data_IF_810834251646
#
_entry.id   IF_810834251646
#
_cell.length_a   1.000
_cell.length_b   1.000
_cell.length_c   1.000
_cell.angle_alpha   90.00
_cell.angle_beta   90.00
_cell.angle_gamma   90.00
#
_symmetry.space_group_name_H-M   'P 1'
#
loop_
_entity.id
_entity.type
_entity.pdbx_description
1 polymer ?
#
# COMPACT_ATOMS: atom_id res chain seq x y z
N UNK A 1 11.26 10.95 -24.98
CA UNK A 1 10.76 9.58 -24.00
C UNK A 1 9.97 9.60 -23.23
N UNK A 2 9.10 8.56 -23.03
CA UNK A 2 7.81 8.27 -22.72
C UNK A 2 8.05 7.42 -21.01
N UNK A 3 8.13 7.46 -20.06
CA UNK A 3 8.10 6.95 -18.93
C UNK A 3 7.07 5.72 -19.15
N UNK A 4 7.50 4.67 -19.18
CA UNK A 4 6.45 3.50 -18.77
C UNK A 4 5.32 4.09 -17.55
N UNK A 5 4.29 3.68 -17.74
CA UNK A 5 3.01 3.89 -17.05
C UNK A 5 3.24 2.87 -15.51
N UNK A 6 3.29 4.18 -14.61
CA UNK A 6 3.09 2.64 -13.31
C UNK A 6 1.47 2.88 -12.89
N UNK A 7 1.09 1.58 -12.14
CA UNK A 7 -0.13 1.66 -11.19
C UNK A 7 0.71 1.19 -9.69
N UNK A 8 -0.72 1.35 -8.99
CA UNK A 8 -0.25 1.00 -7.73
C UNK A 8 -0.87 -0.32 -7.61
N UNK A 9 -0.38 -1.62 -6.62
CA UNK A 9 -1.25 -2.57 -6.87
C UNK A 9 -1.35 -3.18 -5.45
N UNK A 10 -2.01 -3.80 -5.27
CA UNK A 10 -2.07 -4.29 -3.44
C UNK A 10 -1.79 -6.09 -3.47
N UNK A 11 -1.15 -6.04 -2.09
CA UNK A 11 -0.60 -7.37 -1.81
C UNK A 11 -1.65 -7.80 -0.49
N UNK A 12 -1.99 -8.13 -0.83
CA UNK A 12 -3.08 -9.17 0.45
C UNK A 12 -2.59 -10.07 1.34
N UNK A 13 -2.41 -10.16 2.28
CA UNK A 13 -1.86 -11.27 3.24
C UNK A 13 -2.29 -11.61 4.43
N UNK A 14 -2.56 -13.20 4.55
CA UNK A 14 -3.00 -13.17 6.24
C UNK A 14 -1.63 -12.91 7.35
N UNK A 15 -1.93 -12.01 8.10
CA UNK A 15 -1.04 -11.91 9.01
C UNK A 15 -1.45 -12.51 10.54
N UNK A 16 -2.19 -13.65 11.64
CA UNK A 16 -2.47 -13.98 11.85
C UNK A 16 -2.14 -13.25 13.89
N UNK A 17 -0.69 -12.60 13.65
CA UNK A 17 -0.28 -11.96 14.66
C UNK A 17 0.75 -10.80 14.36
N UNK A 18 -0.69 -9.97 13.69
CA UNK A 18 -0.79 -8.70 13.46
C UNK A 18 0.13 -7.92 14.25
N UNK A 19 -0.21 -7.71 15.50
CA UNK A 19 0.39 -6.71 16.19
C UNK A 19 1.74 -6.74 16.52
N UNK A 20 2.40 -8.38 16.50
CA UNK A 20 3.39 -8.25 16.72
C UNK A 20 4.44 -7.81 15.58
N UNK A 21 3.70 -8.82 14.66
CA UNK A 21 4.21 -8.95 12.67
C UNK A 21 4.19 -8.03 11.75
N UNK A 22 3.19 -6.49 12.05
CA UNK A 22 3.28 -6.11 11.64
C UNK A 22 4.05 -4.71 10.78
N UNK A 23 5.07 -4.89 11.79
CA UNK A 23 6.19 -3.88 11.51
C UNK A 23 7.20 -4.31 10.62
N UNK A 24 7.22 -5.65 11.10
CA UNK A 24 8.65 -6.58 10.49
C UNK A 24 7.99 -6.87 8.94
N UNK A 25 6.70 -6.87 8.67
CA UNK A 25 6.46 -6.90 7.68
C UNK A 25 6.62 -5.89 6.68
N UNK A 26 6.36 -4.40 7.25
CA UNK A 26 6.59 -3.00 6.41
C UNK A 26 8.20 -3.12 6.23
N UNK A 27 9.09 -3.16 7.11
CA UNK A 27 10.20 -3.37 6.58
C UNK A 27 10.91 -4.29 5.76
N UNK A 28 10.29 -5.34 5.68
CA UNK A 28 11.13 -6.64 4.66
C UNK A 28 10.24 -6.04 3.31
N UNK A 29 9.26 -5.85 3.38
CA UNK A 29 8.96 -4.67 1.77
C UNK A 29 9.43 -3.94 1.41
N UNK A 30 9.95 -2.95 2.31
CA UNK A 30 10.64 -2.05 2.30
C UNK A 30 11.74 -2.25 1.39
N UNK A 31 12.60 -3.17 2.43
CA UNK A 31 13.96 -3.20 1.80
C UNK A 31 14.06 -3.87 0.86
N UNK A 32 13.13 -4.88 0.68
CA UNK A 32 13.08 -5.54 -0.90
C UNK A 32 12.90 -4.81 -1.95
N UNK A 33 11.83 -4.17 -2.24
CA UNK A 33 11.68 -3.09 -3.11
C UNK A 33 12.84 -2.15 -3.30
N UNK A 34 13.22 -1.63 -2.09
CA UNK A 34 14.40 -0.58 -2.53
C UNK A 34 16.01 -1.61 -3.05
N UNK A 35 15.85 -3.11 -2.72
CA UNK A 35 16.71 -3.86 -3.47
C UNK A 35 16.77 -3.80 -4.59
N UNK A 36 15.39 -4.26 -5.47
CA UNK A 36 14.98 -4.08 -6.78
C UNK A 36 15.38 -2.97 -7.39
N UNK A 37 14.71 -1.65 -6.63
CA UNK A 37 15.15 -0.51 -7.38
C UNK A 37 16.43 -0.32 -8.08
N UNK A 38 17.36 -0.66 -6.74
CA UNK A 38 18.81 -0.48 -6.96
C UNK A 38 19.20 -1.26 -8.61
N UNK A 39 18.89 -2.60 -8.32
CA UNK A 39 18.81 -3.26 -9.87
C UNK A 39 18.00 -2.84 -11.09
N UNK A 40 17.99 -1.44 -10.98
CA UNK A 40 16.95 -1.15 -12.15
C UNK A 40 15.31 -1.57 -12.29
N UNK A 41 15.08 -1.88 -11.17
CA UNK A 41 13.85 -2.82 -11.22
C UNK A 41 12.36 -1.51 -10.67
N UNK A 42 11.83 -1.02 -11.27
CA UNK A 42 10.88 0.06 -10.72
C UNK A 42 9.79 0.01 -10.01
N UNK A 43 10.07 -0.20 -8.57
CA UNK A 43 9.04 -0.91 -7.99
C UNK A 43 9.17 -0.01 -6.61
N UNK A 44 8.14 0.79 -5.96
CA UNK A 44 8.09 1.66 -4.71
C UNK A 44 7.33 0.87 -3.65
N UNK A 45 7.78 0.42 -2.41
CA UNK A 45 6.68 0.13 -1.41
C UNK A 45 6.34 1.29 -0.91
N UNK A 46 5.03 1.61 -0.64
CA UNK A 46 4.17 2.65 -0.55
C UNK A 46 3.81 2.84 1.32
N UNK A 47 3.41 1.65 1.82
CA UNK A 47 2.68 1.55 2.89
C UNK A 47 1.77 0.47 3.31
N UNK A 48 1.70 -0.33 4.47
CA UNK A 48 1.44 -1.07 4.90
C UNK A 48 -0.40 -0.57 5.49
N UNK A 49 -1.36 -1.49 5.29
CA UNK A 49 -2.49 -1.35 6.15
C UNK A 49 -2.96 -2.60 6.85
N UNK A 50 -2.91 -2.09 8.33
CA UNK A 50 -3.21 -3.09 8.67
C UNK A 50 -4.70 -3.66 9.07
N UNK A 51 -5.45 -4.86 9.23
CA UNK A 51 -6.59 -4.87 9.50
C UNK A 51 -6.50 -5.78 10.94
N UNK A 52 -6.21 -5.39 11.30
CA UNK A 52 -6.08 -6.38 13.01
C UNK A 52 -7.32 -7.54 12.93
N UNK A 53 -8.62 -7.00 12.95
CA UNK A 53 -9.40 -7.61 13.53
C UNK A 53 -10.07 -8.88 12.52
N UNK A 54 -9.29 -9.02 11.16
CA UNK A 54 -9.49 -9.83 10.32
C UNK A 54 -8.12 -10.58 9.78
N UNK A 55 -7.19 -9.90 10.79
CA UNK A 55 -5.85 -10.74 10.71
C UNK A 55 -5.46 -10.49 9.20
N UNK A 56 -5.72 -9.50 8.81
CA UNK A 56 -5.35 -9.34 7.04
C UNK A 56 -4.25 -8.00 6.77
N UNK A 57 -3.78 -8.24 6.41
CA UNK A 57 -2.22 -7.03 6.03
C UNK A 57 -2.11 -6.83 4.61
N UNK A 58 -2.54 -5.08 4.47
CA UNK A 58 -2.19 -5.08 2.75
C UNK A 58 -1.48 -4.30 2.93
N UNK A 59 -0.42 -4.72 1.61
CA UNK A 59 0.94 -3.91 1.29
C UNK A 59 0.95 -3.42 0.07
N UNK A 60 0.63 -1.47 -0.01
CA UNK A 60 0.15 -0.92 -1.39
C UNK A 60 2.10 -0.73 -1.78
N UNK A 61 2.32 -1.01 -3.39
CA UNK A 61 3.09 -0.89 -3.79
C UNK A 61 2.84 0.09 -5.18
N UNK A 62 3.75 1.00 -5.90
CA UNK A 62 3.69 1.20 -6.85
C UNK A 62 4.78 0.38 -8.03
N UNK A 63 4.24 -0.28 -9.47
CA UNK A 63 5.19 -0.74 -10.31
C UNK A 63 4.53 -0.30 -11.63
N UNK A 64 5.28 -1.05 -12.43
CA UNK A 64 4.81 -0.98 -14.11
C UNK A 64 4.01 -2.58 -13.80
N UNK A 65 3.97 -3.08 -13.02
CA UNK A 65 3.09 -4.78 -13.48
C UNK A 65 3.09 -5.20 -11.99
N UNK A 66 1.56 -5.97 -12.01
CA UNK A 66 1.81 -7.09 -10.97
C UNK A 66 2.59 -7.81 -10.89
N UNK A 67 3.38 -8.23 -11.92
CA UNK A 67 4.73 -9.75 -12.03
C UNK A 67 6.21 -8.57 -11.07
N UNK A 68 6.21 -7.72 -11.15
CA UNK A 68 6.95 -6.90 -10.28
C UNK A 68 6.65 -6.73 -8.55
N UNK A 69 5.72 -6.37 -8.69
CA UNK A 69 4.56 -6.64 -7.12
C UNK A 69 4.91 -7.72 -6.88
N UNK A 70 4.59 -8.86 -7.62
CA UNK A 70 4.85 -10.21 -7.30
C UNK A 70 6.29 -10.69 -6.97
N UNK A 71 7.18 -10.53 -7.76
CA UNK A 71 8.84 -10.46 -7.31
C UNK A 71 8.91 -9.62 -5.82
N UNK A 72 8.79 -8.64 -5.85
CA UNK A 72 9.08 -7.97 -4.52
C UNK A 72 8.06 -8.78 -3.11
N UNK A 73 7.44 -8.64 -3.29
CA UNK A 73 6.58 -9.80 -2.38
C UNK A 73 7.46 -10.60 -2.07
N UNK A 74 7.46 -11.68 -2.66
CA UNK A 74 8.38 -12.63 -2.59
C UNK A 74 9.66 -12.63 -2.03
N UNK A 75 10.31 -12.00 -2.70
CA UNK A 75 11.65 -11.24 -2.04
C UNK A 75 11.64 -10.82 -0.62
N UNK A 76 10.40 -10.44 -0.27
CA UNK A 76 10.71 -9.95 0.95
C UNK A 76 10.05 -10.61 1.93
N UNK A 77 9.59 -12.13 1.51
CA UNK A 77 9.38 -13.30 2.25
C UNK A 77 7.59 -12.92 2.44
N UNK A 78 7.11 -12.53 1.97
CA UNK A 78 5.48 -12.04 2.28
C UNK A 78 4.84 -13.51 2.05
N UNK A 79 4.03 -13.80 2.79
CA UNK A 79 3.06 -14.75 2.47
C UNK A 79 2.12 -14.51 2.26
N UNK A 80 2.02 -14.23 0.71
CA UNK A 80 0.41 -13.50 0.56
C UNK A 80 -0.43 -14.68 -0.62
N UNK A 81 -1.61 -14.08 -0.87
CA UNK A 81 -2.76 -14.37 -1.08
C UNK A 81 -2.85 -14.45 -2.55
N UNK A 82 -3.30 -12.82 -2.90
CA UNK A 82 -3.17 -12.05 -4.14
C UNK A 82 -2.29 -10.94 -4.06
N UNK A 83 -2.06 -10.20 -5.41
CA UNK A 83 -1.54 -9.52 -5.88
C UNK A 83 -2.66 -8.33 -6.50
N UNK A 84 -3.26 -7.59 -6.68
CA UNK A 84 -4.39 -7.04 -7.38
C UNK A 84 -4.02 -5.44 -7.94
N UNK A 85 -4.12 -4.80 -8.79
CA UNK A 85 -4.12 -3.47 -9.05
C UNK A 85 -5.43 -2.65 -8.02
N UNK A 86 -4.73 -1.47 -7.85
CA UNK A 86 -5.85 -0.59 -6.84
C UNK A 86 -5.98 0.99 -7.22
N UNK A 87 -6.70 1.25 -7.27
CA UNK A 87 -6.88 2.19 -8.24
C UNK A 87 -7.37 3.58 -7.00
N UNK A 88 -6.52 4.62 -6.80
CA UNK A 88 -6.71 5.36 -6.07
C UNK A 88 -7.92 6.19 -6.74
N UNK A 89 -8.94 6.50 -6.29
CA UNK A 89 -10.20 6.87 -6.10
C UNK A 89 -10.65 8.46 -5.13
N UNK A 90 -10.03 9.51 -5.60
CA UNK A 90 -9.89 10.65 -4.19
C UNK A 90 -11.58 11.19 -4.29
N UNK A 91 -11.78 11.55 -3.00
CA UNK A 91 -12.78 11.72 -2.63
C UNK A 91 -13.07 13.31 -3.63
N UNK A 92 -14.36 13.31 -3.26
CA UNK A 92 -14.81 14.07 -4.40
C UNK A 92 -15.32 15.59 -3.53
N UNK A 93 -14.64 16.77 -3.76
CA UNK A 93 -14.71 17.84 -3.39
C UNK A 93 -16.00 18.38 -3.65
N UNK A 94 -17.11 18.79 -2.72
CA UNK A 94 -17.29 20.21 -3.25
C UNK A 94 -16.96 20.94 -3.08
N UNK A 95 -16.87 22.04 -3.64
CA UNK A 95 -15.86 22.71 -2.95
C UNK A 95 -16.74 23.47 -1.88
N UNK A 96 -16.08 23.35 -1.24
CA UNK A 96 -16.08 23.40 -0.29
C UNK A 96 -16.50 23.18 0.60
N UNK A 97 -15.72 23.31 0.51
CA UNK A 97 -15.69 22.51 0.68
C UNK A 97 -15.53 23.03 1.57
N UNK A 98 -15.36 22.77 2.10
CA UNK A 98 -14.42 22.84 2.88
C UNK A 98 -14.01 22.26 3.30
N UNK A 99 -14.39 22.51 3.86
CA UNK A 99 -14.12 22.71 4.19
C UNK A 99 -14.15 22.07 5.63
N UNK A 100 -13.78 22.44 5.33
CA UNK A 100 -13.27 22.34 6.26
C UNK A 100 -13.87 22.30 6.57
N UNK A 101 -13.63 22.25 7.03
CA UNK A 101 -13.92 22.13 7.86
C UNK A 101 -14.12 21.48 8.62
N UNK A 102 -13.97 21.11 8.58
CA UNK A 102 -14.22 21.26 9.08
C UNK A 102 -14.81 20.66 9.52
N UNK A 103 -14.36 20.46 9.90
CA UNK A 103 -14.69 20.12 10.24
C UNK A 103 -14.74 19.86 10.52
N UNK A 104 -14.26 19.58 10.91
CA UNK A 104 -14.65 19.68 11.49
C UNK A 104 -15.02 18.93 12.13
N UNK A 105 -14.42 18.86 11.84
CA UNK A 105 -15.31 18.79 12.49
C UNK A 105 -15.07 18.10 12.85
N UNK A 106 -14.63 17.82 13.56
CA UNK A 106 -14.68 17.66 13.86
C UNK A 106 -15.63 17.22 13.75
N UNK A 107 -14.86 17.04 14.09
CA UNK A 107 -15.68 16.65 14.29
C UNK A 107 -16.14 16.67 14.38
N UNK A 108 -16.01 16.70 14.11
CA UNK A 108 -16.25 16.27 14.57
C UNK A 108 -16.92 15.58 14.16
N UNK A 109 -16.28 16.09 14.89
CA UNK A 109 -17.07 15.07 15.09
C UNK A 109 -17.49 15.81 14.60
N UNK A 110 -17.26 15.67 15.09
CA UNK A 110 -17.83 15.37 14.77
C UNK A 110 -17.76 15.23 14.87
N UNK A 111 -17.66 15.20 14.39
CA UNK A 111 -18.00 15.42 14.72
C UNK A 111 -17.93 15.19 14.60
#
# INVERSE_FOLDING_TARGET
MTSRPVAEYLVELYLPDAASDGAGVATRAQAAAEAMASEGIGVRFLRSILVPEDEICFCLYEAASAHVVTEAATRAALQFERVVEAVDVPALHTEASHDMTAQEDRDAGVA
#
